data_IF_955448723010
#
_entry.id   IF_955448723010
#
_cell.length_a   1.000
_cell.length_b   1.000
_cell.length_c   1.000
_cell.angle_alpha   90.00
_cell.angle_beta   90.00
_cell.angle_gamma   90.00
#
_symmetry.space_group_name_H-M   'P 1'
#
loop_
_entity.id
_entity.type
_entity.pdbx_description
1 polymer ?
#
# COMPACT_ATOMS: atom_id res chain seq x y z
N UNK A 1 6.97 -3.22 12.17
CA UNK A 1 6.97 -2.82 10.81
C UNK A 1 5.60 -2.01 11.09
N UNK A 2 5.84 -0.77 10.12
CA UNK A 2 4.73 0.35 10.59
C UNK A 2 4.37 0.55 9.07
N UNK A 3 2.85 0.42 8.89
CA UNK A 3 2.19 0.82 7.97
C UNK A 3 1.27 2.10 8.46
N UNK A 4 1.03 2.58 7.12
CA UNK A 4 0.65 3.88 7.36
C UNK A 4 -0.24 3.78 5.60
N UNK A 5 -1.36 3.93 5.85
CA UNK A 5 -2.11 4.13 4.54
C UNK A 5 -3.22 5.80 4.33
N UNK A 6 -2.65 6.53 3.60
CA UNK A 6 -3.37 7.85 3.01
C UNK A 6 -4.16 7.78 2.34
N UNK A 7 -5.48 8.53 2.24
CA UNK A 7 -6.26 8.08 1.80
C UNK A 7 -5.67 9.46 0.10
N UNK A 8 -5.16 8.93 -1.22
CA UNK A 8 -4.76 9.70 -2.22
C UNK A 8 -6.20 10.82 -2.89
N UNK A 9 -5.69 11.39 -3.39
CA UNK A 9 -6.89 12.83 -4.12
C UNK A 9 -7.72 12.11 -5.10
N UNK A 10 -7.18 10.94 -5.72
CA UNK A 10 -7.97 9.97 -6.78
C UNK A 10 -8.21 8.81 -5.87
N UNK A 11 -9.86 8.35 -6.04
CA UNK A 11 -9.97 6.94 -5.58
C UNK A 11 -9.40 5.86 -5.41
N UNK A 12 -8.49 6.59 -4.73
CA UNK A 12 -7.39 5.41 -4.38
C UNK A 12 -6.45 5.76 -2.74
N UNK A 13 -5.48 4.61 -2.55
CA UNK A 13 -5.00 4.53 -1.18
C UNK A 13 -3.52 4.65 -1.53
N UNK A 14 -2.71 5.17 -0.81
CA UNK A 14 -1.39 5.05 -0.88
C UNK A 14 -1.06 4.01 0.49
N UNK A 15 -0.64 2.62 0.35
CA UNK A 15 -0.15 2.00 1.88
C UNK A 15 1.41 2.16 1.92
N UNK A 16 1.97 2.62 2.37
CA UNK A 16 3.15 3.16 2.96
C UNK A 16 3.65 1.76 4.13
N UNK A 17 4.71 0.60 3.82
CA UNK A 17 5.09 -0.33 4.84
C UNK A 17 6.42 0.17 5.18
N UNK A 18 6.96 0.87 6.71
CA UNK A 18 8.09 0.52 7.18
C UNK A 18 8.64 -0.63 7.55
N UNK A 19 9.66 -1.16 7.21
CA UNK A 19 10.66 -2.04 8.05
C UNK A 19 11.58 -1.82 9.08
N UNK A 20 11.70 -2.87 10.22
CA UNK A 20 12.52 -2.18 11.21
C UNK A 20 13.75 -1.64 10.93
N UNK A 21 14.38 -2.15 9.83
CA UNK A 21 15.58 -1.28 9.17
C UNK A 21 15.62 0.04 8.61
N UNK A 22 14.39 0.47 8.79
CA UNK A 22 14.14 1.96 7.95
C UNK A 22 13.49 1.83 6.82
N UNK A 23 13.80 0.98 5.80
CA UNK A 23 13.59 0.91 4.21
C UNK A 23 12.20 1.15 4.35
N UNK A 24 11.58 1.67 3.42
CA UNK A 24 10.07 2.37 3.43
C UNK A 24 9.54 1.46 1.83
N UNK A 25 8.65 1.13 1.80
CA UNK A 25 7.84 0.41 1.06
C UNK A 25 6.71 1.32 0.23
N UNK A 26 6.04 1.10 -1.01
CA UNK A 26 4.76 2.16 -0.72
C UNK A 26 4.11 1.67 -2.46
N UNK A 27 2.72 1.33 -2.08
CA UNK A 27 1.62 0.62 -3.04
C UNK A 27 0.62 1.63 -3.18
N UNK A 28 0.07 1.92 -4.51
CA UNK A 28 -0.99 2.73 -4.83
C UNK A 28 -2.49 1.08 -4.67
N UNK A 29 -2.97 1.57 -3.68
CA UNK A 29 -3.95 0.93 -3.82
C UNK A 29 -5.35 1.03 -4.37
N UNK A 30 -5.93 1.02 -5.80
CA UNK A 30 -6.82 1.52 -6.63
C UNK A 30 -8.37 1.08 -6.24
N UNK A 31 -9.21 1.97 -5.83
CA UNK A 31 -10.39 1.18 -5.72
C UNK A 31 -10.90 0.25 -6.91
N UNK A 32 -10.98 -0.56 -7.22
CA UNK A 32 -11.48 -1.19 -8.21
C UNK A 32 -13.12 -0.72 -8.14
N UNK A 33 -13.56 -0.09 -8.59
CA UNK A 33 -15.17 0.34 -9.23
C UNK A 33 -15.50 -0.69 -10.33
N UNK A 34 -16.08 -1.79 -10.00
CA UNK A 34 -17.02 -2.85 -10.76
C UNK A 34 -17.70 -4.06 -10.24
N UNK A 35 -17.39 -4.11 -8.66
CA UNK A 35 -17.96 -5.36 -8.60
C UNK A 35 -18.11 -5.19 -6.66
N UNK A 36 -19.86 -5.30 -7.00
CA UNK A 36 -20.92 -5.15 -5.80
C UNK A 36 -20.45 -5.33 -4.24
N UNK A 37 -19.08 -4.93 -3.77
CA UNK A 37 -18.30 -4.89 -2.92
C UNK A 37 -17.75 -3.76 -2.93
N UNK A 38 -18.13 -2.49 -1.72
CA UNK A 38 -17.50 -1.31 -1.93
C UNK A 38 -16.27 -1.93 -1.08
N UNK A 39 -14.94 -2.25 -1.67
CA UNK A 39 -13.56 -2.32 -1.34
C UNK A 39 -13.37 -0.67 -0.87
N UNK A 40 -13.79 -0.76 0.42
CA UNK A 40 -13.52 0.38 1.01
C UNK A 40 -12.26 0.86 1.29
N UNK A 41 -11.78 1.47 2.22
CA UNK A 41 -10.00 2.03 2.58
C UNK A 41 -9.77 0.15 3.23
N UNK A 42 -8.63 0.20 2.17
CA UNK A 42 -7.41 -0.86 2.40
C UNK A 42 -7.58 -1.34 4.32
N UNK A 43 -7.70 -2.31 5.02
CA UNK A 43 -7.66 -2.60 5.94
C UNK A 43 -6.14 -2.82 6.44
N UNK A 44 -5.15 -2.56 7.55
CA UNK A 44 -4.60 -3.40 7.70
C UNK A 44 -4.00 -4.62 7.84
N UNK A 45 -5.04 -5.19 7.86
CA UNK A 45 -4.86 -6.41 8.03
C UNK A 45 -4.82 -7.19 5.86
N UNK A 46 -5.29 -6.85 5.09
CA UNK A 46 -5.10 -6.36 3.93
C UNK A 46 -3.24 -6.10 3.50
N UNK A 47 -3.29 -5.02 3.79
CA UNK A 47 -2.20 -4.50 3.28
C UNK A 47 -0.74 -5.36 4.30
N UNK A 48 -1.04 -5.71 5.27
CA UNK A 48 0.23 -6.93 5.67
C UNK A 48 0.35 -8.12 5.10
N UNK A 49 -1.07 -8.60 4.58
CA UNK A 49 -1.03 -9.69 4.23
C UNK A 49 -0.25 -9.79 2.43
N UNK A 50 -0.55 -8.89 2.10
CA UNK A 50 -0.42 -8.37 0.73
C UNK A 50 1.23 -7.79 0.67
N UNK A 51 1.49 -7.48 1.84
CA UNK A 51 3.40 -7.56 2.21
C UNK A 51 3.97 -8.35 2.14
N UNK A 52 3.35 -9.09 2.57
CA UNK A 52 3.91 -10.88 3.04
C UNK A 52 4.07 -11.71 1.68
N UNK A 53 2.58 -11.35 0.73
CA UNK A 53 2.88 -12.63 -0.10
C UNK A 53 3.14 -11.87 -1.49
N UNK A 54 3.02 -10.17 -1.68
CA UNK A 54 3.38 -9.18 -2.73
C UNK A 54 4.30 -8.34 -2.34
N UNK A 55 5.55 -8.50 -1.97
CA UNK A 55 6.55 -7.40 -1.07
C UNK A 55 6.98 -7.22 -2.25
N UNK A 56 6.98 -7.58 -3.72
CA UNK A 56 7.70 -6.77 -4.96
C UNK A 56 6.49 -5.54 -5.64
N UNK A 57 5.84 -5.71 -5.22
CA UNK A 57 4.55 -4.87 -5.24
C UNK A 57 4.15 -3.56 -4.45
N UNK A 58 5.08 -3.56 -3.62
CA UNK A 58 5.06 -1.98 -3.09
C UNK A 58 6.27 -1.39 -2.86
N UNK A 59 6.78 -1.34 -4.85
CA UNK A 59 8.04 -0.50 -5.23
C UNK A 59 7.40 0.56 -5.98
N UNK A 60 6.08 1.01 -5.54
CA UNK A 60 5.41 2.41 -6.38
C UNK A 60 6.37 3.91 -5.73
N UNK A 61 6.66 4.39 -6.88
CA UNK A 61 6.66 4.50 -8.22
C UNK A 61 8.06 4.26 -8.86
N UNK A 62 8.30 3.22 -8.08
CA UNK A 62 10.21 3.17 -8.40
C UNK A 62 10.96 3.99 -7.11
N UNK A 63 11.14 3.10 -6.04
CA UNK A 63 11.66 4.14 -4.82
C UNK A 63 12.79 3.24 -4.34
N UNK A 64 14.01 2.74 -5.07
CA UNK A 64 15.31 2.99 -4.45
C UNK A 64 14.98 4.82 -4.27
N UNK A 65 14.57 5.26 -3.02
CA UNK A 65 14.86 6.59 -3.08
C UNK A 65 15.93 6.34 -2.03
N UNK A 66 17.40 6.75 -2.69
CA UNK A 66 18.49 7.09 -2.40
C UNK A 66 17.88 8.15 -1.89
N UNK A 67 17.55 8.60 -0.68
CA UNK A 67 18.25 10.07 -0.78
C UNK A 67 17.57 9.83 1.30
#
# INVERSE_FOLDING_TARGET
>A
MIVKILKDSSNSFLCTVQNKNGEKYVKKWFHKQGNKEELGRPTFKEVEKDWRENRESFMYPNAKAFY
#
